data_IF_093916630712
#
_entry.id   IF_093916630712
#
_cell.length_a   1.000
_cell.length_b   1.000
_cell.length_c   1.000
_cell.angle_alpha   90.00
_cell.angle_beta   90.00
_cell.angle_gamma   90.00
#
_symmetry.space_group_name_H-M   'P 1'
#
loop_
_entity.id
_entity.type
_entity.pdbx_description
1 polymer ?
#
# COMPACT_ATOMS: atom_id res chain seq x y z
N UNK A 1 20.67 6.79 4.99
CA UNK A 1 19.55 7.16 5.00
C UNK A 1 18.60 6.16 5.74
N UNK A 2 17.67 6.83 6.21
CA UNK A 2 16.36 6.42 6.97
C UNK A 2 15.70 5.78 6.41
N UNK A 3 15.15 4.37 6.04
CA UNK A 3 14.12 3.59 5.43
C UNK A 3 12.87 4.02 6.06
N UNK A 4 11.75 4.48 5.33
CA UNK A 4 10.41 4.94 5.96
C UNK A 4 9.26 3.92 4.89
N UNK A 5 8.11 3.57 5.99
CA UNK A 5 7.66 2.57 5.42
C UNK A 5 6.26 3.66 4.55
N UNK A 6 5.96 4.04 3.16
CA UNK A 6 5.12 4.16 3.32
C UNK A 6 3.66 3.42 2.86
N UNK A 7 2.88 4.15 2.67
CA UNK A 7 1.29 3.33 1.96
C UNK A 7 1.31 4.34 1.19
N UNK A 8 0.80 3.54 -0.20
CA UNK A 8 0.47 4.16 -1.34
C UNK A 8 -0.51 3.59 -2.04
N UNK A 9 -1.72 4.61 -1.56
CA UNK A 9 -2.74 3.56 -2.16
C UNK A 9 -4.41 4.44 -2.69
N UNK A 10 -5.33 3.90 -3.62
CA UNK A 10 -6.49 4.97 -3.66
C UNK A 10 -7.78 4.70 -3.38
N UNK A 11 -8.23 5.52 -3.48
CA UNK A 11 -9.44 5.31 -2.27
C UNK A 11 -10.86 6.21 -2.81
N UNK A 12 -12.05 6.11 -2.67
CA UNK A 12 -12.94 6.46 -2.82
C UNK A 12 -12.79 7.80 -1.98
N UNK A 13 -13.83 9.08 -2.38
CA UNK A 13 -13.69 10.12 -1.55
C UNK A 13 -13.79 9.97 -0.22
N UNK A 14 -14.68 8.98 0.20
CA UNK A 14 -15.64 8.50 1.08
C UNK A 14 -14.77 7.71 1.67
N UNK A 15 -13.64 6.86 1.55
CA UNK A 15 -12.59 6.49 2.27
C UNK A 15 -12.60 4.57 1.81
N UNK A 16 -13.11 4.31 1.33
CA UNK A 16 -12.97 2.70 0.76
C UNK A 16 -12.37 2.26 -0.21
N UNK A 17 -11.25 1.07 -0.37
CA UNK A 17 -10.44 0.95 -0.99
C UNK A 17 -10.86 -0.33 -1.76
N UNK A 18 -12.04 -0.54 -1.67
CA UNK A 18 -12.61 -1.92 -2.66
C UNK A 18 -14.33 -1.71 -2.68
N UNK A 19 -15.06 -2.52 -2.68
CA UNK A 19 -16.36 -2.91 -3.00
C UNK A 19 -16.63 -4.07 -1.66
N UNK A 20 -17.39 -4.61 -1.52
CA UNK A 20 -16.97 -5.91 -0.44
C UNK A 20 -16.25 -6.64 -0.78
N UNK A 21 -17.06 -7.29 -2.18
CA UNK A 21 -16.39 -8.45 -3.11
C UNK A 21 -14.81 -8.14 -3.54
N UNK A 22 -14.36 -7.00 -3.28
CA UNK A 22 -13.05 -7.33 -3.88
C UNK A 22 -13.07 -5.99 -4.78
N UNK A 23 -14.06 -5.77 -5.25
CA UNK A 23 -14.20 -5.09 -6.88
C UNK A 23 -13.57 -3.49 -6.57
N UNK A 24 -12.88 -3.82 -7.70
CA UNK A 24 -11.98 -2.28 -7.56
C UNK A 24 -12.83 -1.06 -9.31
N UNK A 25 -13.47 -1.59 -9.62
CA UNK A 25 -13.50 -1.32 -10.90
C UNK A 25 -14.23 0.50 -11.06
N UNK A 26 -14.30 1.07 -9.67
CA UNK A 26 -14.33 2.13 -9.62
C UNK A 26 -12.82 3.20 -10.26
N UNK A 27 -11.61 2.06 -10.04
CA UNK A 27 -10.38 2.99 -10.13
C UNK A 27 -10.42 3.32 -11.84
N UNK A 28 -11.34 2.35 -12.72
CA UNK A 28 -11.39 2.81 -14.28
C UNK A 28 -11.82 3.81 -14.69
N UNK A 29 -12.46 4.92 -13.57
CA UNK A 29 -12.84 6.13 -13.21
C UNK A 29 -12.04 7.06 -14.13
N UNK A 30 -10.49 6.99 -13.45
CA UNK A 30 -9.67 8.27 -13.83
C UNK A 30 -8.30 7.49 -14.58
N UNK A 31 -8.97 6.23 -15.46
CA UNK A 31 -8.22 5.31 -16.46
C UNK A 31 -8.04 6.81 -17.30
N UNK A 32 -6.52 7.17 -17.34
CA UNK A 32 -6.22 7.35 -18.82
C UNK A 32 -4.86 7.14 -19.54
N UNK A 33 -4.93 7.10 -20.71
CA UNK A 33 -3.66 6.79 -21.61
C UNK A 33 -2.33 7.71 -21.06
N UNK A 34 -1.61 7.03 -21.08
CA UNK A 34 -0.30 7.79 -20.56
C UNK A 34 -0.23 8.42 -19.26
N UNK A 35 -1.12 8.30 -18.20
CA UNK A 35 -1.11 8.61 -17.25
C UNK A 35 -1.01 7.60 -16.35
N UNK A 36 0.42 7.79 -15.35
CA UNK A 36 0.34 6.84 -14.28
C UNK A 36 0.41 7.23 -12.74
N UNK A 37 -0.29 8.69 -12.83
CA UNK A 37 -0.19 9.34 -11.85
C UNK A 37 0.96 9.30 -10.50
N UNK A 38 2.06 9.40 -11.23
CA UNK A 38 3.47 8.91 -10.70
C UNK A 38 3.77 7.52 -9.70
N UNK A 39 3.27 7.41 -10.05
CA UNK A 39 3.53 5.28 -9.78
C UNK A 39 5.01 5.03 -10.05
N UNK A 40 4.97 5.01 -11.06
CA UNK A 40 6.96 4.86 -11.87
C UNK A 40 8.05 5.61 -10.92
N UNK A 41 7.44 6.70 -10.85
CA UNK A 41 8.35 7.47 -9.94
C UNK A 41 8.62 7.39 -8.62
N UNK A 42 7.69 6.84 -7.60
CA UNK A 42 7.40 6.60 -6.25
C UNK A 42 8.30 4.95 -5.97
N UNK A 43 7.49 4.18 -7.07
CA UNK A 43 8.07 2.54 -7.18
C UNK A 43 9.95 2.65 -7.15
N UNK A 44 10.34 3.96 -8.33
CA UNK A 44 11.96 3.68 -8.01
C UNK A 44 12.34 4.12 -6.91
N UNK A 45 11.86 4.38 -5.55
CA UNK A 45 12.51 4.67 -3.91
C UNK A 45 12.11 3.72 -3.41
N UNK A 46 11.64 2.26 -4.13
CA UNK A 46 11.38 0.96 -3.09
C UNK A 46 12.14 0.17 -3.49
N UNK A 47 12.32 -0.46 -2.50
CA UNK A 47 13.29 -2.09 -2.94
C UNK A 47 12.52 -3.19 -2.25
N UNK A 48 11.49 -2.58 -1.42
CA UNK A 48 10.98 -3.64 -0.56
C UNK A 48 9.53 -3.41 -0.34
N UNK A 49 8.71 -4.61 -0.95
CA UNK A 49 7.42 -4.35 -0.54
C UNK A 49 6.79 -5.44 0.03
N UNK A 50 5.74 -5.33 1.00
CA UNK A 50 5.38 -6.09 2.31
C UNK A 50 3.32 -6.23 1.67
N UNK A 51 3.42 -7.48 0.96
CA UNK A 51 1.66 -7.59 0.80
C UNK A 51 0.90 -8.56 2.01
N UNK A 52 -0.37 -8.76 1.85
CA UNK A 52 -1.00 -9.20 2.77
C UNK A 52 -1.39 -10.64 1.73
N UNK A 53 -1.55 -12.08 2.59
CA UNK A 53 -1.40 -13.34 2.01
C UNK A 53 -2.68 -13.21 0.54
N UNK A 54 -3.44 -12.82 1.24
CA UNK A 54 -4.38 -12.65 0.37
C UNK A 54 -4.44 -12.15 -0.63
N UNK A 55 -4.29 -10.83 -0.73
CA UNK A 55 -3.62 -9.78 -1.89
C UNK A 55 -2.87 -10.71 -2.72
N UNK A 56 -1.61 -11.44 -2.35
CA UNK A 56 -0.67 -11.69 -3.38
C UNK A 56 -1.78 -12.88 -4.10
N UNK A 57 -2.05 -13.73 -3.34
CA UNK A 57 -2.65 -14.80 -3.62
C UNK A 57 -3.66 -14.81 -5.16
N UNK A 58 -4.45 -13.42 -4.77
CA UNK A 58 -5.41 -12.67 -5.76
C UNK A 58 -5.01 -12.84 -7.17
N UNK A 59 -3.55 -11.31 -7.11
CA UNK A 59 -3.11 -11.06 -8.30
C UNK A 59 -2.47 -12.53 -8.15
N UNK A 60 -1.80 -13.45 -7.74
CA UNK A 60 -0.97 -14.54 -8.66
C UNK A 60 -2.24 -15.27 -9.58
N UNK A 61 -3.42 -15.41 -8.81
CA UNK A 61 -4.60 -16.24 -9.94
C UNK A 61 -5.02 -15.65 -10.96
N UNK A 62 -4.87 -13.94 -11.00
CA UNK A 62 -5.37 -13.47 -12.33
C UNK A 62 -4.29 -13.67 -13.42
N UNK A 63 -3.07 -14.00 -12.95
CA UNK A 63 -2.16 -14.60 -13.79
C UNK A 63 -1.45 -12.65 -14.63
N UNK A 64 -1.59 -12.03 -13.48
CA UNK A 64 -0.91 -10.38 -13.57
C UNK A 64 0.75 -10.58 -13.28
N UNK A 65 1.40 -10.26 -14.54
CA UNK A 65 2.81 -10.13 -14.14
C UNK A 65 3.15 -9.06 -13.57
N UNK A 66 3.29 -8.68 -11.90
CA UNK A 66 3.41 -7.67 -11.14
C UNK A 66 4.38 -8.05 -10.28
N UNK A 67 5.11 -8.36 -9.90
CA UNK A 67 6.53 -8.78 -9.17
C UNK A 67 7.74 -8.34 -10.52
N UNK A 68 7.90 -7.27 -9.37
CA UNK A 68 9.71 -6.56 -10.33
C UNK A 68 10.95 -7.59 -9.84
N UNK A 69 12.09 -7.92 -10.65
CA UNK A 69 12.90 -8.60 -10.29
C UNK A 69 13.85 -7.90 -9.14
N UNK A 70 13.90 -6.53 -9.41
CA UNK A 70 14.38 -5.45 -8.73
C UNK A 70 14.47 -5.30 -7.27
N UNK A 71 13.28 -5.87 -6.98
CA UNK A 71 12.99 -5.80 -5.51
C UNK A 71 12.22 -6.88 -4.74
N UNK A 72 12.29 -6.90 -3.45
CA UNK A 72 12.26 -7.96 -2.50
C UNK A 72 10.76 -7.66 -2.26
N UNK A 73 10.25 -9.23 -2.21
CA UNK A 73 8.59 -9.00 -1.63
C UNK A 73 8.47 -10.14 -0.98
N UNK A 74 7.59 -9.10 0.38
CA UNK A 74 7.47 -10.14 1.80
C UNK A 74 6.31 -10.24 1.38
N UNK A 75 5.49 -11.31 1.76
CA UNK A 75 4.37 -11.99 1.77
C UNK A 75 3.56 -12.17 3.40
N UNK A 76 3.03 -11.64 4.17
CA UNK A 76 2.46 -11.46 5.27
C UNK A 76 1.53 -13.00 5.50
N UNK A 77 1.61 -13.90 6.11
CA UNK A 77 1.00 -14.96 6.09
C UNK A 77 1.19 -15.91 7.06
N UNK A 78 0.12 -16.82 7.56
CA UNK A 78 -0.35 -17.48 8.81
C UNK A 78 0.04 -19.18 8.42
N UNK A 79 0.32 -19.14 7.35
CA UNK A 79 0.90 -20.85 7.09
C UNK A 79 2.19 -20.43 6.62
N UNK A 80 3.28 -21.23 6.07
CA UNK A 80 4.63 -20.89 6.27
C UNK A 80 4.84 -21.71 4.92
N UNK A 81 5.06 -20.71 3.81
CA UNK A 81 5.34 -21.10 2.37
C UNK A 81 7.37 -20.94 1.92
N UNK A 82 7.82 -22.17 1.75
CA UNK A 82 9.29 -21.62 0.93
C UNK A 82 9.36 -20.43 0.10
N UNK A 83 10.53 -19.89 0.18
CA UNK A 83 10.88 -18.95 -0.62
C UNK A 83 11.08 -18.94 -2.11
N UNK A 84 10.52 -18.09 -3.17
CA UNK A 84 10.13 -18.39 -4.48
C UNK A 84 10.67 -17.33 -4.99
N UNK A 85 12.05 -17.37 -5.53
CA UNK A 85 13.29 -16.26 -6.24
C UNK A 85 12.94 -15.02 -5.11
N UNK A 86 12.72 -14.03 -6.09
CA UNK A 86 12.63 -12.72 -4.63
C UNK A 86 11.68 -12.60 -3.67
N UNK A 87 10.46 -13.55 -3.57
CA UNK A 87 9.14 -13.52 -2.83
C UNK A 87 9.79 -14.87 -1.72
N UNK A 88 9.41 -13.93 -0.42
CA UNK A 88 9.85 -14.63 1.10
C UNK A 88 8.19 -14.33 1.75
N UNK A 89 8.02 -15.40 2.32
CA UNK A 89 6.79 -15.46 3.40
C UNK A 89 7.19 -15.35 4.37
N UNK A 90 6.34 -14.56 5.52
CA UNK A 90 6.27 -14.51 6.74
C UNK A 90 5.33 -14.46 7.78
N UNK A 91 6.16 -15.11 8.88
CA UNK A 91 4.53 -16.06 9.61
C UNK A 91 4.61 -15.12 11.30
N UNK A 92 5.60 -14.48 11.48
CA UNK A 92 5.93 -14.14 12.80
C UNK A 92 5.09 -12.67 12.98
N UNK A 93 5.58 -12.20 14.04
CA UNK A 93 5.78 -10.62 14.38
C UNK A 93 6.20 -9.57 13.70
N UNK A 94 4.96 -8.96 12.92
CA UNK A 94 5.00 -7.95 11.94
C UNK A 94 5.85 -6.81 12.41
N UNK A 95 5.74 -6.84 14.02
CA UNK A 95 6.43 -5.22 14.27
C UNK A 95 8.02 -5.62 14.36
N UNK A 96 8.26 -6.79 14.83
CA UNK A 96 9.81 -6.98 14.66
C UNK A 96 10.06 -6.92 13.75
N UNK A 97 9.58 -7.85 12.60
CA UNK A 97 9.86 -8.11 11.12
C UNK A 97 10.44 -6.08 10.30
N UNK A 98 9.16 -5.47 10.63
CA UNK A 98 9.39 -3.81 10.15
C UNK A 98 10.58 -3.73 10.85
N UNK A 99 10.88 -3.46 12.08
CA UNK A 99 12.12 -3.18 12.58
C UNK A 99 13.16 -3.82 12.24
N UNK A 100 13.47 -4.95 12.15
CA UNK A 100 14.62 -5.28 11.44
C UNK A 100 15.12 -5.13 10.13
N UNK A 101 13.54 -4.92 9.04
CA UNK A 101 13.57 -4.27 7.77
C UNK A 101 14.49 -2.98 7.69
N UNK A 102 14.01 -1.87 8.95
CA UNK A 102 14.56 -0.71 9.42
C UNK A 102 16.06 -0.72 9.52
N UNK A 103 16.27 -1.10 10.17
CA UNK A 103 18.00 -1.97 10.31
C UNK A 103 18.77 -1.96 9.48
N UNK A 104 18.40 -2.41 8.27
CA UNK A 104 19.44 -2.99 6.87
C UNK A 104 19.48 -2.03 6.03
N UNK A 105 20.68 -1.55 5.28
CA UNK A 105 20.38 -1.01 4.78
C UNK A 105 19.98 -1.41 3.45
N UNK A 106 18.91 0.00 2.67
CA UNK A 106 18.15 -0.17 1.68
C UNK A 106 17.14 0.94 1.05
N UNK A 107 16.39 0.83 0.59
CA UNK A 107 15.70 2.02 0.03
C UNK A 107 14.21 2.10 1.02
N UNK A 108 13.29 2.56 0.64
CA UNK A 108 11.99 2.56 1.60
C UNK A 108 11.43 1.25 1.33
N UNK A 109 10.57 1.30 2.07
CA UNK A 109 9.56 0.25 2.16
C UNK A 109 8.03 0.39 2.02
N UNK A 110 7.21 -0.43 0.97
CA UNK A 110 6.21 0.01 0.61
C UNK A 110 5.18 -0.83 0.60
N UNK A 111 4.06 -0.87 1.84
CA UNK A 111 2.85 -2.04 2.29
C UNK A 111 1.62 -1.61 0.95
N UNK A 112 2.05 -2.75 0.31
CA UNK A 112 1.45 -2.56 -1.10
C UNK A 112 -0.04 -3.34 -0.43
N UNK A 113 -0.63 -3.51 0.41
CA UNK A 113 -1.96 -3.80 0.81
C UNK A 113 -2.12 -5.31 1.37
N UNK A 114 -3.51 -6.24 1.67
CA UNK A 114 -4.63 -5.46 1.36
C UNK A 114 -4.71 -4.32 2.87
N UNK A 115 -6.04 -4.25 3.21
CA UNK A 115 -6.46 -2.61 3.92
C UNK A 115 -6.20 -3.59 5.56
N UNK A 116 -6.20 -5.03 5.36
CA UNK A 116 -5.91 -5.36 6.69
C UNK A 116 -4.06 -5.81 7.47
N UNK A 117 -3.47 -5.58 6.03
CA UNK A 117 -2.06 -5.38 6.38
C UNK A 117 -2.10 -3.89 6.83
N UNK A 118 -2.46 -2.86 6.10
CA UNK A 118 -2.21 -1.24 6.13
C UNK A 118 -2.76 -1.29 7.68
N UNK A 119 -4.12 -1.80 7.69
CA UNK A 119 -4.55 -1.40 9.44
C UNK A 119 -3.73 -1.80 10.94
N UNK A 120 -3.13 -3.03 10.64
CA UNK A 120 -2.79 -3.28 11.61
C UNK A 120 -0.97 -2.73 11.70
N UNK A 121 -0.32 -2.29 10.93
CA UNK A 121 0.65 -1.42 10.79
C UNK A 121 0.36 0.13 11.40
N UNK A 122 -0.69 0.39 10.96
CA UNK A 122 -1.87 1.62 11.31
C UNK A 122 -1.66 1.48 12.98
N UNK A 123 -2.27 0.90 13.46
CA UNK A 123 -2.25 0.65 14.65
C UNK A 123 -0.92 0.10 15.34
N UNK A 124 0.37 -0.09 15.35
CA UNK A 124 1.31 -0.19 15.77
C UNK A 124 1.85 1.14 15.28
N UNK A 125 1.51 1.66 14.59
CA UNK A 125 2.42 3.37 14.61
C UNK A 125 3.75 3.20 13.52
N UNK A 126 3.54 2.37 12.71
CA UNK A 126 4.23 1.78 11.90
C UNK A 126 4.49 2.19 10.46
N UNK A 127 3.42 3.14 10.20
CA UNK A 127 3.61 3.77 8.52
C UNK A 127 4.33 5.00 8.87
N UNK A 128 5.07 5.47 8.12
CA UNK A 128 6.00 7.13 8.06
C UNK A 128 5.16 8.30 6.79
N UNK A 129 4.45 7.40 5.71
CA UNK A 129 4.57 8.62 4.70
C UNK A 129 3.08 7.95 4.26
N UNK A 130 2.16 8.66 4.09
CA UNK A 130 0.96 8.37 3.05
C UNK A 130 0.78 8.76 2.04
N UNK A 131 0.76 8.40 1.19
CA UNK A 131 0.26 8.79 -0.64
C UNK A 131 -0.80 8.25 -0.98
N UNK A 132 -2.43 9.04 -0.52
CA UNK A 132 -3.32 8.24 -0.84
C UNK A 132 -3.89 9.14 -2.06
N UNK A 133 -4.36 8.36 -3.21
CA UNK A 133 -5.36 9.04 -4.51
C UNK A 133 -6.93 8.86 -4.05
N UNK A 134 -7.10 9.91 -3.67
CA UNK A 134 -8.65 9.89 -4.13
C UNK A 134 -9.36 10.20 -5.57
N UNK A 135 -10.30 9.02 -5.34
CA UNK A 135 -11.04 8.89 -7.14
C UNK A 135 -12.36 9.74 -6.32
N UNK A 136 -12.78 10.28 -7.60
CA UNK A 136 -14.14 11.14 -7.42
C UNK A 136 -15.20 10.49 -7.23
N UNK A 137 -15.94 9.73 -6.54
CA UNK A 137 -17.13 8.89 -6.50
C UNK A 137 -16.90 8.51 -4.59
N UNK A 138 -18.06 8.67 -4.38
CA UNK A 138 -18.84 8.11 -2.74
C UNK A 138 -18.98 6.73 -3.20
N UNK A 139 -18.55 5.81 -3.12
CA UNK A 139 -19.12 4.47 -3.11
C UNK A 139 -20.11 3.77 -1.71
N UNK A 140 -20.41 4.58 -0.49
CA UNK A 140 -21.22 4.73 0.43
C UNK A 140 -21.29 3.05 0.69
N UNK A 141 -20.20 1.74 0.77
CA UNK A 141 -19.95 0.67 1.29
C UNK A 141 -19.21 0.14 0.73
N UNK A 142 -18.23 -0.51 1.78
CA UNK A 142 -17.31 -1.51 1.58
C UNK A 142 -15.93 -1.29 1.82
N UNK A 143 -14.76 -1.73 1.50
CA UNK A 143 -13.62 -2.35 2.60
C UNK A 143 -13.00 -0.73 3.04
N UNK A 144 -12.92 0.14 3.79
CA UNK A 144 -12.72 0.94 4.49
C UNK A 144 -11.16 0.54 4.60
N UNK A 145 -10.02 2.00 3.91
CA UNK A 145 -9.12 2.13 4.21
C UNK A 145 -8.61 2.36 5.49
N UNK A 146 -9.51 3.10 6.28
CA UNK A 146 -8.91 3.79 7.65
C UNK A 146 -9.94 2.78 8.75
N UNK A 147 -9.81 1.94 9.80
CA UNK A 147 -10.48 1.51 10.29
C UNK A 147 -10.64 2.22 11.51
N UNK A 148 -11.36 2.23 12.69
CA UNK A 148 -11.71 2.95 13.58
C UNK A 148 -10.43 1.77 14.38
N UNK A 149 -10.07 3.04 15.62
CA UNK A 149 -9.31 2.02 16.70
C UNK A 149 -7.50 2.17 16.36
N UNK A 150 -7.45 3.04 15.56
CA UNK A 150 -5.85 3.23 15.14
C UNK A 150 -5.65 4.61 16.14
N UNK A 151 -4.33 4.28 16.73
CA UNK A 151 -4.28 5.63 17.67
C UNK A 151 -4.46 7.43 16.57
N UNK A 152 -4.33 7.94 17.29
CA UNK A 152 -4.57 9.24 16.51
C UNK A 152 -2.98 9.82 16.31
N UNK A 153 -3.12 10.31 14.91
CA UNK A 153 -1.77 10.88 15.07
C UNK A 153 -1.85 12.08 13.97
N UNK A 154 -1.39 12.79 13.94
CA UNK A 154 -1.06 14.03 13.16
C UNK A 154 0.11 14.12 12.48
N UNK A 155 -0.14 14.75 11.15
CA UNK A 155 0.40 14.94 10.31
C UNK A 155 0.84 15.89 9.87
N UNK A 156 2.18 15.81 8.91
CA UNK A 156 2.42 16.71 7.97
C UNK A 156 2.09 16.94 6.84
N UNK A 157 2.03 18.16 6.21
CA UNK A 157 1.25 18.02 4.83
C UNK A 157 2.73 18.16 3.84
N UNK A 158 2.74 17.44 2.91
CA UNK A 158 3.79 17.09 1.87
C UNK A 158 3.69 17.73 0.55
N UNK A 159 2.38 17.02 0.25
CA UNK A 159 1.81 17.72 -1.48
C UNK A 159 0.78 17.37 -1.68
N UNK A 160 0.11 18.13 -2.93
CA UNK A 160 -0.78 17.47 -3.22
C UNK A 160 -0.96 17.65 -5.28
N UNK A 161 -1.87 17.23 -5.90
CA UNK A 161 -1.57 17.06 -6.77
C UNK A 161 -3.30 16.70 -7.30
N UNK A 162 -3.89 17.88 -8.17
CA UNK A 162 -4.92 17.64 -8.93
C UNK A 162 -4.69 17.15 -10.42
N UNK A 163 -5.54 16.09 -10.85
CA UNK A 163 -5.37 15.49 -12.18
C UNK A 163 -6.52 15.93 -13.20
N UNK A 164 -6.35 16.18 -14.36
CA UNK A 164 -7.71 15.97 -15.04
C UNK A 164 -9.11 15.02 -14.93
N UNK A 165 -9.13 14.29 -14.64
CA UNK A 165 -10.25 13.25 -14.20
C UNK A 165 -10.65 13.36 -13.30
N UNK A 166 -9.87 14.10 -12.47
CA UNK A 166 -10.49 14.06 -10.81
C UNK A 166 -9.79 13.23 -9.90
N UNK A 167 -8.67 12.96 -10.06
CA UNK A 167 -7.94 12.19 -9.01
C UNK A 167 -6.80 13.04 -8.61
N UNK A 168 -7.31 13.20 -7.22
CA UNK A 168 -6.24 14.11 -6.44
C UNK A 168 -5.39 13.37 -5.37
N UNK A 169 -4.16 13.28 -5.20
CA UNK A 169 -3.26 12.44 -4.68
C UNK A 169 -2.73 13.76 -3.70
N UNK A 170 -2.86 13.13 -2.51
CA UNK A 170 -2.15 13.98 -1.60
C UNK A 170 -1.36 13.11 -0.74
N UNK A 171 -0.48 13.85 0.01
CA UNK A 171 1.32 13.20 0.72
C UNK A 171 1.07 13.96 1.39
N UNK A 172 0.81 12.92 2.84
CA UNK A 172 1.71 13.09 4.37
C UNK A 172 2.36 12.41 4.99
N UNK A 173 3.27 13.03 5.50
CA UNK A 173 4.62 12.66 6.45
C UNK A 173 3.52 12.26 8.08
N UNK A 174 4.45 11.25 8.89
CA UNK A 174 4.14 11.21 10.12
C UNK A 174 4.95 12.81 10.64
N UNK A 175 4.16 13.29 12.18
CA UNK A 175 4.96 14.32 12.46
C UNK A 175 5.85 13.87 13.46
#
# INVERSE_FOLDING_TARGET
>A
MTRKVFVYIAASLDGYIAKHDDDLTFLSLVEQEGEDYGYAEFIDTIDTVIIGRKTYDKVQAMGIEYLRPDKEYHIMTRTPRAQEGNVRFHTGDLKAFIEELKQKEGQHIFVDGGAEVVNQLMQMDLIDEYIVSLIPILLGDGIRLFKDGRPEQNLTFVSSKSFEKGLVXLHYTRR
#
